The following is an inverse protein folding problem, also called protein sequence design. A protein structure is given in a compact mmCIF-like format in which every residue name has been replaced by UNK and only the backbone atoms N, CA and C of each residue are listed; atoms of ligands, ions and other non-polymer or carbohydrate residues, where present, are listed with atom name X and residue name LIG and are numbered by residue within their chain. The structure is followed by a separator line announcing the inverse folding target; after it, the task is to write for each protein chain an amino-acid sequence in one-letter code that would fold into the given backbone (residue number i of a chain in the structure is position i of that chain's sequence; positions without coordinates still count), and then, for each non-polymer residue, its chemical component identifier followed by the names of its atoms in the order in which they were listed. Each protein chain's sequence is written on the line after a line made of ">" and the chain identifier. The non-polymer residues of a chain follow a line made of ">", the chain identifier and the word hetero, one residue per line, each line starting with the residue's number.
data_IF_050988341163
#
_entry.id   IF_050988341163
#
_cell.length_a   1.000
_cell.length_b   1.000
_cell.length_c   1.000
_cell.angle_alpha   90.00
_cell.angle_beta   90.00
_cell.angle_gamma   90.00
#
_symmetry.space_group_name_H-M   'P 1'
#
loop_
_entity.id
_entity.type
_entity.pdbx_description
1 polymer ?
#
# COMPACT_ATOMS: atom_id res chain seq x y z
N UNK A 1 64.42 15.18 35.39
CA UNK A 1 64.94 13.43 35.39
C UNK A 1 64.03 12.95 35.49
N UNK A 2 64.12 11.50 34.86
CA UNK A 2 64.29 12.23 33.62
C UNK A 2 63.06 10.96 32.92
N UNK A 3 62.25 9.98 32.02
CA UNK A 3 62.89 10.46 30.57
C UNK A 3 61.86 9.53 29.28
N UNK A 4 62.08 9.95 28.59
CA UNK A 4 61.32 9.94 27.35
C UNK A 4 61.77 8.31 27.26
N UNK A 5 60.93 7.91 25.91
CA UNK A 5 61.36 7.69 24.41
C UNK A 5 60.26 8.19 23.35
N UNK A 6 60.12 8.65 22.77
CA UNK A 6 60.08 8.89 21.42
C UNK A 6 60.28 7.83 20.42
N UNK A 7 59.73 7.61 19.38
CA UNK A 7 60.46 7.67 18.02
C UNK A 7 59.17 7.20 16.71
N UNK A 8 59.49 8.23 16.09
CA UNK A 8 58.90 8.06 14.63
C UNK A 8 59.85 8.26 13.83
N UNK A 9 59.24 7.85 12.69
CA UNK A 9 60.58 7.57 11.40
C UNK A 9 59.19 7.68 10.24
N UNK A 10 59.15 8.66 9.53
CA UNK A 10 58.73 8.95 8.18
C UNK A 10 60.12 8.55 6.72
N UNK A 11 59.57 7.32 5.87
CA UNK A 11 60.34 7.66 4.30
C UNK A 11 59.49 6.79 3.94
N UNK A 12 58.87 7.07 2.70
CA UNK A 12 59.25 7.82 1.66
C UNK A 12 58.91 7.07 0.42
N UNK A 13 58.41 7.50 -0.82
CA UNK A 13 58.04 7.03 -1.68
C UNK A 13 59.00 6.15 -2.50
N UNK A 14 58.42 5.35 -3.85
CA UNK A 14 59.55 4.89 -4.51
C UNK A 14 58.71 4.43 -5.82
N UNK A 15 58.54 4.83 -6.67
CA UNK A 15 57.95 4.67 -8.10
C UNK A 15 58.78 3.32 -8.50
N UNK A 16 58.08 2.27 -9.71
CA UNK A 16 58.48 1.83 -10.77
C UNK A 16 57.97 0.55 -11.29
N UNK A 17 56.83 0.98 -12.48
CA UNK A 17 57.04 0.38 -13.80
C UNK A 17 58.25 -0.29 -13.86
N UNK A 18 57.91 -1.43 -14.89
CA UNK A 18 57.95 -1.57 -15.79
C UNK A 18 57.03 -3.47 -16.47
N UNK A 19 56.54 -3.34 -17.25
CA UNK A 19 56.03 -4.08 -18.75
C UNK A 19 55.96 -5.52 -18.39
N UNK A 20 54.69 -5.95 -19.56
CA UNK A 20 54.61 -7.34 -20.72
C UNK A 20 55.87 -8.53 -20.41
N UNK A 21 55.04 -9.65 -20.29
CA UNK A 21 54.78 -10.59 -20.88
C UNK A 21 54.35 -11.93 -21.03
N UNK A 22 53.91 -12.00 -21.76
CA UNK A 22 53.01 -13.04 -22.59
C UNK A 22 53.75 -14.34 -22.35
N UNK A 23 53.31 -15.85 -21.31
CA UNK A 23 53.27 -17.22 -22.32
C UNK A 23 52.53 -18.12 -21.68
N UNK A 24 51.25 -18.71 -22.05
CA UNK A 24 50.07 -19.78 -21.79
C UNK A 24 50.85 -21.34 -21.16
N UNK A 25 50.13 -21.62 -20.55
CA UNK A 25 50.02 -23.43 -20.75
C UNK A 25 49.14 -23.89 -19.99
N UNK A 26 48.07 -24.67 -20.74
CA UNK A 26 47.38 -26.00 -20.72
C UNK A 26 47.14 -26.60 -19.21
N UNK A 27 46.02 -26.52 -18.78
CA UNK A 27 45.28 -28.21 -18.11
C UNK A 27 45.68 -28.42 -17.07
N UNK A 28 45.21 -28.95 -15.95
CA UNK A 28 44.96 -30.25 -15.47
C UNK A 28 43.66 -29.95 -14.61
N UNK A 29 42.85 -31.31 -14.51
CA UNK A 29 41.89 -31.64 -13.49
C UNK A 29 42.32 -32.17 -12.34
N UNK A 30 42.13 -31.61 -11.38
CA UNK A 30 42.28 -32.25 -10.15
C UNK A 30 40.98 -32.04 -9.56
N UNK A 31 40.15 -33.44 -9.53
CA UNK A 31 39.09 -33.40 -8.50
C UNK A 31 39.65 -33.83 -6.94
N UNK A 32 38.69 -33.23 -6.34
CA UNK A 32 39.12 -33.50 -4.66
C UNK A 32 38.00 -33.21 -4.25
N UNK A 33 37.09 -33.90 -3.14
CA UNK A 33 36.30 -34.12 -2.37
C UNK A 33 36.59 -34.12 -1.24
N UNK A 34 36.48 -33.22 -0.47
CA UNK A 34 36.23 -33.62 1.07
C UNK A 34 35.80 -32.40 1.62
N UNK A 35 34.39 -32.50 2.45
CA UNK A 35 33.48 -31.83 3.93
C UNK A 35 34.65 -30.87 4.85
N UNK A 36 33.40 -29.86 4.92
CA UNK A 36 32.72 -28.96 6.31
C UNK A 36 33.86 -28.60 7.02
N UNK A 37 33.67 -27.20 7.16
CA UNK A 37 33.49 -26.65 8.54
C UNK A 37 32.40 -25.34 8.53
N UNK A 38 31.51 -25.29 8.88
CA UNK A 38 31.23 -23.85 8.74
C UNK A 38 31.69 -22.50 9.54
N UNK A 39 31.09 -21.46 9.10
CA UNK A 39 31.28 -20.24 9.64
C UNK A 39 30.03 -19.07 9.94
N UNK A 40 29.05 -19.15 10.79
CA UNK A 40 27.83 -18.01 11.29
C UNK A 40 28.04 -16.84 10.53
N UNK A 41 26.56 -16.48 9.77
CA UNK A 41 26.05 -14.93 9.83
C UNK A 41 24.97 -15.17 10.25
N UNK A 42 24.33 -14.48 11.01
CA UNK A 42 22.79 -14.02 11.92
C UNK A 42 22.16 -13.41 10.92
N UNK A 43 21.26 -13.88 10.43
CA UNK A 43 19.76 -12.84 9.93
C UNK A 43 18.51 -13.06 10.87
N UNK A 44 18.09 -11.75 11.18
CA UNK A 44 17.07 -11.96 12.06
C UNK A 44 15.81 -12.57 11.48
N UNK A 45 14.87 -13.49 12.27
CA UNK A 45 13.60 -13.75 12.02
C UNK A 45 12.48 -12.75 12.25
N UNK A 46 11.90 -12.20 11.21
CA UNK A 46 10.88 -11.80 10.93
C UNK A 46 9.45 -12.52 10.09
N UNK A 47 9.64 -13.42 10.62
CA UNK A 47 8.12 -14.40 10.00
C UNK A 47 7.73 -15.27 10.96
N UNK A 48 6.48 -15.07 10.99
CA UNK A 48 5.53 -16.44 11.86
C UNK A 48 4.99 -15.62 13.11
N UNK A 49 3.62 -14.71 13.12
CA UNK A 49 2.81 -14.87 13.58
C UNK A 49 1.49 -14.86 13.40
N UNK A 50 0.82 -15.81 12.68
CA UNK A 50 -0.63 -16.03 12.91
C UNK A 50 -0.87 -17.42 12.61
N UNK A 51 -1.00 -18.18 14.02
CA UNK A 51 -1.49 -19.09 14.02
C UNK A 51 -1.92 -19.53 15.76
N UNK A 52 -2.94 -19.42 16.34
CA UNK A 52 -3.13 -20.21 17.43
C UNK A 52 -4.64 -19.57 18.46
N UNK A 53 -5.37 -20.01 19.03
CA UNK A 53 -6.18 -19.89 20.03
C UNK A 53 -7.53 -19.42 19.48
N UNK A 54 -8.45 -20.14 19.44
CA UNK A 54 -9.19 -21.62 20.13
C UNK A 54 -10.08 -22.47 19.51
N UNK A 55 -10.11 -23.42 19.27
CA UNK A 55 -11.51 -24.11 19.29
C UNK A 55 -11.41 -25.25 20.97
N UNK A 56 -12.29 -25.63 21.07
CA UNK A 56 -13.28 -26.55 21.75
C UNK A 56 -14.28 -25.22 23.24
N UNK A 57 -15.40 -25.48 23.04
CA UNK A 57 -16.24 -25.15 24.02
C UNK A 57 -17.57 -26.17 23.19
N UNK A 58 -17.75 -27.43 24.44
CA UNK A 58 -19.04 -28.62 23.93
C UNK A 58 -20.49 -28.40 23.69
N UNK A 59 -21.06 -28.98 23.14
CA UNK A 59 -22.39 -28.55 22.82
C UNK A 59 -22.74 -30.23 24.36
N UNK A 60 -23.86 -29.92 24.85
CA UNK A 60 -24.64 -30.70 25.94
C UNK A 60 -26.07 -30.10 25.97
N UNK A 61 -26.85 -30.88 25.37
CA UNK A 61 -28.43 -31.14 26.15
C UNK A 61 -28.70 -31.48 27.45
N UNK A 62 -28.99 -31.54 27.89
CA UNK A 62 -30.38 -32.33 28.23
C UNK A 62 -31.45 -31.65 29.36
N UNK A 63 -32.96 -31.77 29.04
CA UNK A 63 -34.14 -31.98 29.57
C UNK A 63 -33.93 -31.38 31.09
N UNK A 64 -34.69 -30.92 31.82
CA UNK A 64 -35.75 -31.12 32.75
C UNK A 64 -37.18 -30.61 32.71
N UNK A 65 -38.21 -31.16 32.79
CA UNK A 65 -39.97 -30.88 33.03
C UNK A 65 -40.14 -30.53 34.20
N UNK A 66 -41.55 -29.79 34.42
CA UNK A 66 -42.68 -29.97 35.55
C UNK A 66 -42.07 -29.14 37.18
N UNK A 67 -43.25 -28.33 37.65
CA UNK A 67 -44.58 -27.75 37.60
C UNK A 67 -45.17 -27.46 38.81
N UNK A 68 -45.21 -26.41 38.85
CA UNK A 68 -46.33 -26.16 40.62
C UNK A 68 -45.72 -25.24 41.36
N UNK A 69 -46.10 -24.36 42.47
CA UNK A 69 -47.63 -23.40 42.48
C UNK A 69 -46.95 -22.93 43.81
N UNK A 70 -47.80 -21.36 43.58
CA UNK A 70 -48.44 -20.90 44.88
C UNK A 70 -47.00 -19.54 45.68
N UNK A 71 -47.86 -18.71 45.80
CA UNK A 71 -48.12 -17.33 46.67
C UNK A 71 -46.94 -16.61 47.25
N UNK A 72 -46.42 -15.50 47.92
CA UNK A 72 -47.25 -14.57 47.95
C UNK A 72 -46.78 -13.30 47.89
N UNK A 73 -47.47 -12.10 47.68
CA UNK A 73 -47.32 -10.52 47.57
C UNK A 73 -46.18 -9.72 48.47
N UNK A 74 -45.41 -9.46 47.34
CA UNK A 74 -45.40 -7.53 47.59
C UNK A 74 -44.33 -7.09 46.89
N UNK A 75 -45.07 -5.37 46.34
CA UNK A 75 -44.54 -4.65 45.27
C UNK A 75 -43.50 -3.78 45.85
N UNK A 76 -42.86 -2.94 45.34
CA UNK A 76 -42.11 -2.71 43.50
C UNK A 76 -40.72 -2.10 44.18
N UNK A 77 -40.14 -2.52 42.84
CA UNK A 77 -38.71 -1.40 42.49
C UNK A 77 -38.90 -1.65 41.11
N UNK A 78 -38.70 -0.90 40.46
CA UNK A 78 -38.20 0.13 39.28
C UNK A 78 -37.74 -1.15 38.22
N UNK A 79 -38.45 -1.16 37.15
CA UNK A 79 -38.20 -1.65 35.53
C UNK A 79 -36.97 -0.83 35.65
N UNK A 80 -35.20 -1.13 34.85
CA UNK A 80 -34.92 -0.70 34.06
C UNK A 80 -35.32 -0.47 32.72
N UNK A 81 -36.09 0.68 32.39
CA UNK A 81 -36.36 1.15 31.01
C UNK A 81 -35.47 0.74 30.01
N UNK A 82 -35.94 -0.28 29.38
CA UNK A 82 -35.47 -0.92 28.21
C UNK A 82 -35.23 0.80 27.08
N UNK A 83 -34.65 2.13 27.71
CA UNK A 83 -34.21 2.78 26.58
C UNK A 83 -33.43 1.68 25.83
N UNK A 84 -33.76 1.53 24.24
CA UNK A 84 -33.18 2.00 23.03
C UNK A 84 -33.30 2.69 23.46
N UNK A 85 -31.62 3.01 23.41
CA UNK A 85 -30.68 4.17 22.92
C UNK A 85 -30.57 4.50 21.53
N UNK A 86 -31.43 5.67 21.16
CA UNK A 86 -31.25 6.01 19.43
C UNK A 86 -29.76 6.66 19.93
N UNK A 87 -28.58 5.74 19.59
CA UNK A 87 -27.28 6.14 19.79
C UNK A 87 -27.65 6.71 18.36
N UNK A 88 -27.53 8.33 18.53
CA UNK A 88 -27.21 8.82 17.30
C UNK A 88 -26.08 8.56 16.94
N UNK A 89 -26.56 8.77 15.26
CA UNK A 89 -25.29 8.14 14.62
C UNK A 89 -24.88 9.49 14.14
N UNK A 90 -23.64 10.00 14.46
CA UNK A 90 -23.17 11.07 14.16
C UNK A 90 -22.48 11.03 13.41
N UNK A 91 -22.41 10.58 12.29
CA UNK A 91 -22.24 10.09 10.33
C UNK A 91 -23.59 9.83 9.81
N UNK A 92 -24.53 10.30 9.97
CA UNK A 92 -26.02 10.36 9.73
C UNK A 92 -26.41 11.86 10.01
N UNK A 93 -25.90 11.86 11.52
CA UNK A 93 -26.30 13.72 11.73
C UNK A 93 -25.66 14.83 11.10
N UNK A 94 -24.06 14.36 10.71
CA UNK A 94 -23.03 15.44 10.31
C UNK A 94 -23.08 15.24 8.40
N UNK A 95 -23.42 14.10 7.71
CA UNK A 95 -23.83 14.49 6.78
C UNK A 95 -25.11 14.89 6.86
N UNK A 96 -26.36 14.69 7.38
CA UNK A 96 -27.52 15.91 6.87
C UNK A 96 -27.32 16.94 6.74
N UNK A 97 -26.12 17.83 7.72
CA UNK A 97 -25.52 19.26 7.10
C UNK A 97 -24.89 19.41 6.02
N UNK A 98 -24.11 20.31 5.61
CA UNK A 98 -23.34 20.82 4.29
C UNK A 98 -22.24 19.55 4.02
N UNK A 99 -22.94 18.57 3.56
CA UNK A 99 -21.74 17.95 2.87
C UNK A 99 -20.60 18.50 2.02
N UNK A 100 -21.10 19.48 1.44
CA UNK A 100 -20.40 20.21 0.43
C UNK A 100 -19.09 21.26 1.17
N UNK A 101 -19.42 21.59 2.79
CA UNK A 101 -18.85 21.76 3.65
C UNK A 101 -17.36 20.70 3.78
N UNK A 102 -17.41 19.49 4.28
CA UNK A 102 -16.45 18.58 4.37
C UNK A 102 -15.79 18.46 2.95
N UNK A 103 -16.47 18.57 1.92
CA UNK A 103 -15.63 18.54 0.54
C UNK A 103 -14.69 19.68 -0.11
N UNK A 104 -15.14 20.93 0.97
CA UNK A 104 -13.73 22.13 0.49
C UNK A 104 -12.53 21.71 0.60
N UNK A 105 -12.00 20.74 0.70
CA UNK A 105 -10.81 20.38 1.01
C UNK A 105 -10.09 19.65 -0.19
N UNK A 106 -11.29 18.95 -0.98
CA UNK A 106 -10.79 18.18 -1.89
C UNK A 106 -10.65 18.92 -3.24
N UNK A 107 -9.27 18.54 -3.62
CA UNK A 107 -8.83 19.58 -5.20
C UNK A 107 -9.56 19.28 -6.69
N UNK A 108 -9.86 18.24 -6.71
CA UNK A 108 -10.38 17.47 -7.66
C UNK A 108 -11.90 17.14 -7.45
N UNK A 109 -12.63 17.81 -8.78
CA UNK A 109 -14.21 17.42 -8.70
C UNK A 109 -14.89 16.47 -9.11
N UNK A 110 -13.50 15.46 -9.90
CA UNK A 110 -14.00 13.85 -10.39
C UNK A 110 -13.71 13.45 -9.14
N UNK A 111 -12.57 13.79 -7.98
CA UNK A 111 -12.73 12.76 -6.57
C UNK A 111 -13.74 13.19 -5.54
N UNK A 112 -14.14 14.76 -5.62
CA UNK A 112 -14.87 14.83 -4.76
C UNK A 112 -16.42 14.19 -4.99
N UNK A 113 -16.44 13.97 -6.30
CA UNK A 113 -18.24 13.35 -6.46
C UNK A 113 -17.82 11.81 -6.09
N UNK A 114 -16.80 11.18 -5.93
CA UNK A 114 -16.78 9.44 -5.99
C UNK A 114 -16.57 9.90 -4.37
N UNK A 115 -15.81 10.65 -3.64
CA UNK A 115 -16.05 11.04 -2.21
C UNK A 115 -17.51 11.43 -1.69
N UNK A 116 -17.92 12.14 -2.38
CA UNK A 116 -19.33 12.02 -1.89
C UNK A 116 -20.15 11.07 -1.75
N UNK A 117 -20.23 10.00 -3.09
CA UNK A 117 -21.11 8.66 -3.19
C UNK A 117 -20.38 7.67 -1.70
N UNK A 118 -19.11 7.88 -1.13
CA UNK A 118 -18.53 6.81 -0.66
C UNK A 118 -19.41 7.35 1.02
N UNK A 119 -18.96 8.63 1.03
CA UNK A 119 -19.96 9.15 2.27
C UNK A 119 -21.27 9.01 2.16
N UNK A 120 -22.38 8.92 1.46
CA UNK A 120 -23.62 8.33 1.63
C UNK A 120 -23.88 6.87 1.88
N UNK A 121 -22.35 6.40 1.11
CA UNK A 121 -22.49 4.70 1.08
C UNK A 121 -22.20 4.78 3.31
N UNK A 122 -21.22 5.43 3.44
CA UNK A 122 -20.95 5.38 5.07
C UNK A 122 -22.66 5.77 6.23
N UNK A 123 -23.10 6.56 5.70
CA UNK A 123 -24.51 6.84 5.97
C UNK A 123 -25.38 5.91 6.44
N UNK A 124 -25.79 5.12 5.07
CA UNK A 124 -26.51 4.26 4.78
C UNK A 124 -25.83 2.77 5.68
N UNK A 125 -24.79 2.92 5.72
CA UNK A 125 -24.31 1.68 6.11
C UNK A 125 -24.29 1.88 7.97
N UNK A 126 -24.09 2.95 8.41
CA UNK A 126 -24.00 3.73 10.02
C UNK A 126 -25.60 3.49 10.50
N UNK A 127 -26.69 3.68 9.12
CA UNK A 127 -28.20 3.85 9.55
C UNK A 127 -28.31 2.04 9.29
N UNK A 128 -28.37 1.78 8.60
CA UNK A 128 -28.90 0.18 8.51
C UNK A 128 -27.54 -0.91 9.35
N UNK A 129 -26.87 -0.59 9.84
CA UNK A 129 -26.02 -1.31 10.49
C UNK A 129 -25.67 -2.41 9.33
N UNK A 130 -25.19 -2.18 8.19
CA UNK A 130 -24.51 -3.04 7.12
C UNK A 130 -23.87 -2.91 6.61
N UNK A 131 -22.93 -3.87 6.24
CA UNK A 131 -21.64 -3.65 5.60
C UNK A 131 -21.77 -3.90 3.95
N UNK A 132 -20.91 -2.14 3.68
CA UNK A 132 -20.58 -2.20 2.40
C UNK A 132 -19.81 -2.08 1.80
N UNK A 133 -19.12 -2.45 0.63
CA UNK A 133 -18.00 -2.42 0.37
C UNK A 133 -18.09 -1.73 -1.48
N UNK A 134 -17.05 -0.83 -1.41
CA UNK A 134 -16.78 -0.14 -2.24
C UNK A 134 -16.39 -0.90 -3.64
N UNK A 135 -16.17 -0.28 -4.96
CA UNK A 135 -15.29 -1.14 -6.19
C UNK A 135 -13.80 -0.55 -5.99
N UNK A 136 -12.82 -0.67 -7.09
CA UNK A 136 -11.78 -0.39 -6.55
C UNK A 136 -11.57 0.81 -6.57
N UNK A 137 -11.14 1.57 -5.75
CA UNK A 137 -10.63 3.31 -5.54
C UNK A 137 -9.51 3.62 -6.00
N UNK A 138 -9.35 5.10 -6.70
CA UNK A 138 -7.94 5.29 -6.23
C UNK A 138 -7.19 5.80 -5.45
N UNK A 139 -5.79 5.40 -4.88
CA UNK A 139 -5.26 5.99 -4.13
C UNK A 139 -5.24 7.95 -3.65
N UNK A 140 -5.74 8.76 -4.26
CA UNK A 140 -6.64 9.69 -3.74
C UNK A 140 -7.87 9.85 -3.31
N UNK A 141 -8.62 8.73 -3.80
CA UNK A 141 -10.06 9.07 -3.60
C UNK A 141 -9.60 7.85 -1.74
N UNK A 142 -9.11 7.11 -1.68
CA UNK A 142 -8.97 6.13 -0.55
C UNK A 142 -8.46 7.23 0.03
N UNK A 143 -7.62 7.75 0.10
CA UNK A 143 -6.81 8.67 0.86
C UNK A 143 -7.67 9.65 1.74
N UNK A 144 -8.60 10.50 0.84
CA UNK A 144 -9.60 11.35 1.32
C UNK A 144 -10.39 10.62 2.02
N UNK A 145 -11.41 9.59 1.49
CA UNK A 145 -12.06 8.94 2.36
C UNK A 145 -12.34 8.42 3.36
N UNK A 146 -10.84 7.70 3.50
CA UNK A 146 -10.53 7.09 4.99
C UNK A 146 -10.13 8.42 5.71
N UNK A 147 -9.49 9.48 5.24
CA UNK A 147 -9.04 10.78 6.30
C UNK A 147 -10.21 11.02 6.89
N UNK A 148 -11.26 11.31 5.96
CA UNK A 148 -12.77 12.03 6.15
C UNK A 148 -13.65 10.73 6.88
N UNK A 149 -13.91 9.66 6.86
CA UNK A 149 -14.47 9.10 7.21
C UNK A 149 -14.28 8.57 8.71
N UNK A 150 -12.69 8.20 9.08
CA UNK A 150 -11.84 8.30 10.06
C UNK A 150 -12.32 9.28 11.25
N UNK A 151 -12.62 10.17 11.51
CA UNK A 151 -13.20 10.99 11.90
C UNK A 151 -14.59 11.19 12.92
N UNK A 152 -15.46 10.26 12.25
CA UNK A 152 -16.12 9.37 12.67
C UNK A 152 -16.24 7.70 13.95
N UNK A 153 -17.31 8.37 15.22
CA UNK A 153 -16.89 6.87 15.93
C UNK A 153 -17.45 5.78 15.25
N UNK A 154 -19.22 6.06 15.04
CA UNK A 154 -20.24 4.83 14.28
C UNK A 154 -19.68 4.13 13.16
N UNK A 155 -18.73 4.98 12.30
CA UNK A 155 -18.46 3.81 11.24
C UNK A 155 -16.90 3.50 11.64
N UNK A 156 -16.63 2.24 11.09
CA UNK A 156 -14.93 1.66 11.12
C UNK A 156 -15.41 1.54 9.24
N UNK A 157 -13.70 2.09 9.32
CA UNK A 157 -13.38 1.77 7.86
C UNK A 157 -11.91 0.84 7.30
N UNK A 158 -11.88 0.09 6.77
CA UNK A 158 -10.87 -0.91 6.16
C UNK A 158 -11.18 -1.16 4.40
N UNK A 159 -9.21 -0.38 4.31
CA UNK A 159 -8.96 -0.63 3.00
C UNK A 159 -8.12 -1.65 3.04
N UNK A 160 -8.60 -2.29 1.47
CA UNK A 160 -7.99 -3.51 1.26
C UNK A 160 -7.53 -3.36 -0.41
N UNK A 161 -6.29 -3.73 -0.94
CA UNK A 161 -6.00 -3.77 -2.52
C UNK A 161 -5.32 -5.22 -2.51
N UNK A 162 -5.22 -6.09 -1.57
CA UNK A 162 -4.88 -7.39 -1.70
C UNK A 162 -3.23 -7.55 -1.18
N UNK A 163 -2.54 -7.06 -1.59
CA UNK A 163 -1.40 -6.44 -0.89
C UNK A 163 -0.84 -5.09 -0.61
N UNK A 164 0.49 -5.51 0.05
CA UNK A 164 0.70 -3.82 0.87
C UNK A 164 0.83 -2.87 0.85
N UNK A 165 1.66 -2.72 -0.81
CA UNK A 165 1.90 -1.83 -1.40
C UNK A 165 0.63 -1.55 -2.83
N UNK A 166 -0.65 -2.22 -2.43
CA UNK A 166 -1.53 -1.75 -3.28
C UNK A 166 -1.85 -0.34 -3.66
N UNK A 167 -1.75 0.46 -4.98
CA UNK A 167 -2.04 1.39 -5.56
C UNK A 167 -4.02 1.44 -5.72
N UNK A 168 -4.56 0.26 -6.46
CA UNK A 168 -5.80 0.62 -6.49
C UNK A 168 -6.73 -0.48 -5.25
N UNK A 169 -7.32 0.76 -4.08
CA UNK A 169 -8.17 -0.41 -3.18
C UNK A 169 -9.40 -0.30 -2.90
N UNK A 170 -10.01 -1.32 -2.81
CA UNK A 170 -11.79 -1.24 -1.98
C UNK A 170 -11.89 -1.62 -0.68
N UNK A 171 -13.00 -0.32 -0.57
CA UNK A 171 -13.26 -0.10 0.81
C UNK A 171 -14.43 -0.57 1.56
N UNK A 172 -14.27 -1.03 2.45
CA UNK A 172 -15.46 -1.86 3.50
C UNK A 172 -15.98 -0.91 4.17
N UNK A 173 -17.21 -0.32 4.22
CA UNK A 173 -17.66 0.61 5.33
C UNK A 173 -18.89 -0.40 6.12
N UNK A 174 -18.81 -0.05 7.28
CA UNK A 174 -19.90 -0.56 8.24
C UNK A 174 -20.16 -0.48 9.64
N UNK A 175 -20.72 -0.30 10.55
CA UNK A 175 -20.63 0.24 11.96
C UNK A 175 -19.65 -0.92 13.09
N UNK A 176 -18.92 -0.15 13.95
CA UNK A 176 -17.80 -1.10 14.14
C UNK A 176 -18.48 -2.18 14.72
N UNK A 177 -19.56 -2.52 15.14
CA UNK A 177 -19.89 -3.81 15.79
C UNK A 177 -20.15 -4.93 14.14
N UNK A 178 -20.27 -4.33 13.87
CA UNK A 178 -20.74 -5.50 12.31
C UNK A 178 -19.41 -6.10 11.81
N UNK A 179 -18.07 -4.63 11.39
CA UNK A 179 -17.36 -4.75 10.87
C UNK A 179 -16.24 -5.26 12.45
N UNK A 180 -15.97 -6.25 12.72
CA UNK A 180 -15.04 -7.05 13.11
C UNK A 180 -13.90 -7.45 12.87
N UNK A 181 -13.95 -8.38 11.85
CA UNK A 181 -12.93 -9.17 10.95
C UNK A 181 -12.76 -8.44 9.63
N UNK A 182 -11.52 -8.04 9.19
CA UNK A 182 -11.06 -8.11 7.80
C UNK A 182 -11.76 -8.71 6.57
N UNK A 183 -12.54 -8.10 5.91
CA UNK A 183 -13.57 -9.25 5.11
C UNK A 183 -12.72 -9.78 3.77
N UNK A 184 -13.27 -10.15 3.07
CA UNK A 184 -12.29 -10.75 1.86
C UNK A 184 -13.32 -10.28 0.81
N UNK A 185 -12.40 -9.08 0.08
CA UNK A 185 -13.43 -8.46 -0.73
C UNK A 185 -12.40 -7.90 -2.11
N UNK A 186 -10.91 -9.23 -1.99
CA UNK A 186 -9.99 -9.07 -3.15
C UNK A 186 -9.46 -10.45 -3.19
N UNK A 187 -9.74 -10.46 -4.72
CA UNK A 187 -9.19 -12.05 -5.51
C UNK A 187 -8.35 -11.84 -5.82
N UNK A 188 -7.73 -12.51 -6.26
CA UNK A 188 -6.12 -12.50 -7.55
C UNK A 188 -6.14 -13.36 -8.47
N UNK A 189 -5.94 -13.47 -9.41
CA UNK A 189 -6.36 -14.36 -10.51
C UNK A 189 -4.62 -14.61 -11.45
N UNK A 190 -4.35 -15.66 -11.65
CA UNK A 190 -2.63 -15.80 -12.36
C UNK A 190 -3.27 -15.65 -13.72
N UNK A 191 -2.34 -15.21 -14.51
CA UNK A 191 -2.38 -14.82 -15.83
C UNK A 191 -1.41 -15.90 -16.82
N UNK A 192 -1.65 -16.95 -16.98
CA UNK A 192 -0.13 -17.49 -17.50
C UNK A 192 -0.67 -18.12 -18.76
N UNK A 193 0.86 -17.90 -19.79
CA UNK A 193 0.48 -17.76 -20.73
C UNK A 193 2.51 -17.79 -21.63
N UNK A 194 2.27 -18.09 -23.19
CA UNK A 194 3.65 -18.65 -23.76
C UNK A 194 4.29 -16.93 -24.22
N UNK A 195 4.71 -16.18 -22.88
CA UNK A 195 4.98 -14.69 -23.21
C UNK A 195 6.69 -14.84 -23.54
N UNK A 196 7.31 -15.78 -23.62
CA UNK A 196 8.75 -15.60 -24.13
C UNK A 196 9.18 -14.71 -25.40
N UNK A 197 8.41 -15.24 -26.62
CA UNK A 197 8.30 -14.21 -28.18
C UNK A 197 7.54 -13.34 -27.86
N UNK A 198 6.60 -12.96 -27.25
CA UNK A 198 5.66 -11.71 -27.37
C UNK A 198 5.57 -11.54 -26.10
N UNK A 199 6.46 -10.34 -25.41
CA UNK A 199 6.20 -9.61 -24.25
C UNK A 199 4.80 -8.89 -24.47
N UNK A 200 4.10 -8.76 -23.31
CA UNK A 200 2.84 -8.21 -23.06
C UNK A 200 3.10 -6.95 -22.16
N UNK A 201 2.38 -6.11 -22.54
CA UNK A 201 2.75 -4.40 -22.00
C UNK A 201 1.36 -4.92 -20.74
N UNK A 202 1.37 -3.89 -19.89
CA UNK A 202 0.39 -3.36 -19.19
C UNK A 202 -0.71 -3.29 -19.62
N UNK A 203 -0.64 -1.91 -20.56
CA UNK A 203 -2.07 -2.34 -21.79
C UNK A 203 -2.49 -3.38 -22.39
N UNK A 204 -1.86 -4.13 -22.64
CA UNK A 204 -2.66 -5.58 -23.17
C UNK A 204 -3.42 -6.47 -22.38
N UNK A 205 -2.82 -6.69 -21.14
CA UNK A 205 -3.10 -7.56 -20.34
C UNK A 205 -4.40 -6.55 -20.39
N UNK A 206 -5.02 -5.12 -19.53
CA UNK A 206 -5.88 -4.56 -19.09
C UNK A 206 -6.68 -4.27 -20.02
N UNK A 207 -6.61 -4.09 -21.66
CA UNK A 207 -7.13 -4.37 -22.89
C UNK A 207 -8.14 -5.71 -22.80
N UNK A 208 -7.45 -6.76 -22.61
CA UNK A 208 -7.60 -8.18 -22.93
C UNK A 208 -8.97 -8.38 -22.03
N UNK A 209 -8.65 -8.15 -20.42
CA UNK A 209 -9.73 -8.40 -19.28
C UNK A 209 -11.16 -7.29 -19.40
N UNK A 210 -10.73 -5.83 -20.55
CA UNK A 210 -11.58 -4.94 -20.03
C UNK A 210 -12.58 -5.25 -21.53
N UNK A 211 -11.86 -6.17 -22.39
CA UNK A 211 -12.09 -6.68 -23.98
C UNK A 211 -13.45 -7.76 -23.21
N UNK A 212 -13.44 -8.61 -22.23
CA UNK A 212 -14.46 -9.62 -21.92
C UNK A 212 -15.64 -8.78 -21.51
N UNK A 213 -15.88 -7.25 -21.17
CA UNK A 213 -16.77 -6.78 -20.74
C UNK A 213 -16.92 -5.90 -19.76
N UNK A 214 -16.02 -6.56 -18.38
CA UNK A 214 -15.56 -5.94 -17.36
C UNK A 214 -15.16 -4.47 -17.04
N UNK A 215 -16.06 -3.80 -16.42
CA UNK A 215 -15.68 -2.25 -16.30
C UNK A 215 -14.36 -2.38 -15.36
N UNK A 216 -13.67 -1.60 -15.67
CA UNK A 216 -12.13 -0.75 -14.96
C UNK A 216 -12.25 -0.72 -13.36
N UNK A 217 -13.19 -0.40 -12.98
CA UNK A 217 -13.51 -0.02 -11.13
C UNK A 217 -13.60 -0.79 -10.65
N UNK A 218 -13.95 -2.36 -11.16
CA UNK A 218 -14.07 -3.64 -10.82
C UNK A 218 -12.56 -4.69 -10.39
N UNK A 219 -11.77 -3.98 -11.44
CA UNK A 219 -10.31 -4.31 -11.51
C UNK A 219 -9.15 -3.34 -10.54
N UNK A 220 -8.47 -4.08 -9.78
CA UNK A 220 -7.20 -3.47 -8.97
C UNK A 220 -6.12 -3.67 -10.38
N UNK A 221 -4.83 -3.41 -9.24
CA UNK A 221 -3.70 -3.71 -10.11
C UNK A 221 -3.12 -4.83 -10.93
N UNK A 222 -2.07 -4.83 -11.43
CA UNK A 222 -1.93 -5.83 -12.55
C UNK A 222 -0.75 -5.64 -12.34
N UNK A 223 -0.06 -7.20 -11.95
CA UNK A 223 1.34 -7.11 -11.38
C UNK A 223 2.28 -8.07 -12.58
N UNK A 224 2.91 -7.37 -13.67
CA UNK A 224 3.48 -8.19 -14.06
C UNK A 224 4.87 -9.02 -14.28
N UNK A 225 4.64 -9.76 -14.55
CA UNK A 225 5.74 -11.22 -14.07
C UNK A 225 6.61 -11.74 -15.46
N UNK A 226 6.96 -10.42 -16.30
CA UNK A 226 7.43 -10.78 -17.49
C UNK A 226 7.28 -11.98 -18.41
N UNK A 227 8.02 -13.06 -18.23
CA UNK A 227 7.98 -14.37 -19.22
C UNK A 227 6.71 -15.08 -18.50
N UNK A 228 6.63 -15.16 -17.26
CA UNK A 228 5.30 -15.98 -16.87
C UNK A 228 3.98 -15.42 -16.83
N UNK A 229 3.86 -14.65 -17.23
CA UNK A 229 2.91 -13.44 -17.14
C UNK A 229 2.25 -12.15 -16.44
N UNK A 230 1.09 -12.17 -15.78
CA UNK A 230 0.80 -11.30 -15.19
C UNK A 230 -0.20 -12.23 -13.58
N UNK A 231 -0.43 -11.41 -12.73
CA UNK A 231 -1.41 -11.50 -11.85
C UNK A 231 -2.07 -10.30 -11.79
N UNK A 232 -3.45 -10.41 -11.63
CA UNK A 232 -4.16 -9.49 -11.55
C UNK A 232 -5.50 -9.27 -10.38
N UNK A 233 -5.48 -8.51 -9.23
CA UNK A 233 -6.53 -8.59 -8.62
C UNK A 233 -7.75 -7.84 -9.09
N UNK A 234 -9.01 -8.43 -8.69
CA UNK A 234 -10.01 -8.52 -8.76
C UNK A 234 -11.32 -8.14 -7.96
N UNK A 235 -12.72 -7.83 -8.23
CA UNK A 235 -13.55 -8.15 -7.52
C UNK A 235 -14.02 -9.75 -7.03
N UNK A 236 -14.23 -10.37 -5.64
CA UNK A 236 -14.19 -12.11 -6.01
C UNK A 236 -15.47 -12.33 -6.80
N UNK A 237 -16.82 -11.65 -6.85
CA UNK A 237 -17.80 -12.05 -7.73
C UNK A 237 -17.51 -12.03 -8.73
N UNK A 238 -16.39 -11.84 -9.75
CA UNK A 238 -16.37 -11.65 -11.46
C UNK A 238 -14.93 -12.66 -11.50
N UNK A 239 -14.27 -13.99 -9.86
CA UNK A 239 -13.16 -14.68 -10.85
C UNK A 239 -14.13 -15.50 -11.52
N UNK A 240 -14.61 -15.97 -11.63
CA UNK A 240 -15.18 -17.23 -12.18
C UNK A 240 -15.23 -16.85 -13.67
N UNK A 241 -16.15 -15.84 -13.20
CA UNK A 241 -16.17 -15.35 -15.17
C UNK A 241 -15.01 -15.03 -15.69
N UNK A 242 -13.82 -13.73 -15.18
CA UNK A 242 -13.00 -13.87 -16.23
C UNK A 242 -11.92 -15.32 -15.97
N UNK A 243 -12.32 -16.03 -15.27
CA UNK A 243 -11.09 -17.49 -15.24
C UNK A 243 -11.53 -18.09 -16.63
N UNK A 244 -13.84 -17.90 -17.43
CA UNK A 244 -14.04 -18.64 -18.36
C UNK A 244 -13.58 -17.93 -19.85
N UNK A 245 -13.83 -16.73 -19.64
CA UNK A 245 -13.64 -15.49 -20.73
C UNK A 245 -12.63 -14.96 -21.16
N UNK A 246 -11.79 -15.36 -20.20
CA UNK A 246 -10.14 -14.72 -21.04
C UNK A 246 -9.42 -15.80 -21.54
N UNK A 247 -9.31 -16.32 -22.72
CA UNK A 247 -8.69 -16.87 -23.40
C UNK A 247 -7.64 -16.65 -24.53
N UNK A 248 -7.37 -15.01 -24.64
CA UNK A 248 -6.10 -14.55 -24.93
C UNK A 248 -5.67 -13.30 -24.64
N UNK A 249 -4.69 -13.23 -24.47
CA UNK A 249 -3.83 -11.22 -24.78
C UNK A 249 -3.34 -11.09 -25.67
N UNK A 250 -3.57 -10.18 -26.35
CA UNK A 250 -2.89 -9.55 -27.28
C UNK A 250 -3.32 -10.91 -28.45
N UNK A 251 -2.13 -11.54 -28.86
CA UNK A 251 -2.12 -13.02 -29.76
C UNK A 251 -1.94 -14.34 -29.09
N UNK A 252 -1.64 -14.21 -27.60
CA UNK A 252 -1.33 -14.93 -26.89
C UNK A 252 -2.37 -15.41 -26.39
N UNK A 253 -2.02 -16.82 -26.56
CA UNK A 253 -3.21 -17.72 -25.64
C UNK A 253 -3.03 -17.72 -24.32
N UNK A 254 -3.77 -17.48 -23.33
CA UNK A 254 -3.84 -17.70 -21.82
C UNK A 254 -4.49 -18.67 -21.37
N UNK A 255 -3.94 -18.54 -20.09
CA UNK A 255 -4.67 -19.98 -19.00
C UNK A 255 -5.36 -18.79 -17.90
N UNK A 256 -6.56 -18.23 -17.10
CA UNK A 256 -6.23 -17.79 -16.33
C UNK A 256 -7.49 -18.54 -14.94
N UNK A 257 -6.30 -18.53 -13.59
CA UNK A 257 -6.57 -19.38 -12.19
C UNK A 257 -6.91 -18.63 -11.48
N UNK A 258 -7.13 -18.71 -10.48
CA UNK A 258 -7.44 -18.65 -9.28
C UNK A 258 -6.28 -18.38 -8.23
N UNK A 259 -5.65 -17.73 -7.38
CA UNK A 259 -5.14 -18.19 -6.70
C UNK A 259 -4.76 -17.06 -5.09
N UNK A 260 -4.54 -17.76 -4.17
CA UNK A 260 -4.65 -17.10 -2.67
C UNK A 260 -3.99 -15.90 -2.55
N UNK A 261 -4.15 -14.41 -2.13
CA UNK A 261 -3.29 -13.72 -2.05
C UNK A 261 -2.57 -13.95 -1.24
N UNK A 262 -1.74 -14.57 -0.56
CA UNK A 262 -0.41 -15.17 0.11
C UNK A 262 0.25 -15.48 -1.13
N UNK A 263 -0.21 -16.19 -2.35
CA UNK A 263 0.61 -16.46 -3.66
C UNK A 263 0.92 -15.30 -5.03
N UNK A 264 0.12 -14.14 -4.39
CA UNK A 264 0.97 -13.43 -4.84
C UNK A 264 2.12 -12.96 -5.04
N UNK A 265 3.27 -12.99 -6.23
CA UNK A 265 4.53 -12.86 -6.25
C UNK A 265 4.74 -11.48 -6.81
N UNK A 266 4.77 -10.44 -5.85
CA UNK A 266 4.89 -8.94 -5.79
C UNK A 266 6.44 -9.02 -5.59
N UNK A 267 7.02 -8.50 -6.42
CA UNK A 267 8.53 -7.46 -6.11
C UNK A 267 8.21 -5.81 -6.08
N UNK A 268 8.60 -5.79 -4.20
CA UNK A 268 8.77 -4.00 -3.96
C UNK A 268 9.51 -3.73 -5.33
N UNK A 269 9.14 -2.02 -5.77
CA UNK A 269 9.63 -1.38 -6.33
C UNK A 269 11.22 -1.16 -6.16
N UNK A 270 12.07 -0.93 -6.95
CA UNK A 270 13.54 -0.59 -6.84
C UNK A 270 13.16 0.62 -5.98
N UNK A 271 14.33 1.25 -4.99
CA UNK A 271 13.91 2.21 -3.84
C UNK A 271 15.29 2.80 -4.29
N UNK A 272 16.28 3.55 -4.30
CA UNK A 272 17.08 4.42 -3.61
C UNK A 272 17.16 5.74 -2.98
N UNK A 273 17.43 5.39 -1.89
CA UNK A 273 17.40 6.41 -0.83
C UNK A 273 18.61 6.68 -0.24
N UNK A 274 18.53 7.90 -0.12
CA UNK A 274 19.86 9.02 -0.30
C UNK A 274 19.17 10.61 1.12
N UNK A 275 19.80 11.05 1.70
CA UNK A 275 20.04 12.12 2.47
C UNK A 275 20.30 13.66 1.87
N UNK A 276 20.07 14.77 2.06
CA UNK A 276 19.94 15.94 1.10
C UNK A 276 19.93 17.41 2.05
N UNK A 277 20.72 18.14 2.49
CA UNK A 277 20.69 19.32 3.24
C UNK A 277 20.38 20.36 2.54
N UNK A 278 18.86 20.92 2.42
CA UNK A 278 18.02 21.84 1.97
C UNK A 278 17.84 22.81 2.77
N UNK A 279 18.28 24.27 2.45
CA UNK A 279 17.84 25.63 3.67
C UNK A 279 16.44 25.57 3.76
N UNK A 280 14.89 24.94 2.90
CA UNK A 280 13.79 24.79 3.45
C UNK A 280 13.21 23.45 2.75
N UNK A 281 12.15 23.46 3.29
CA UNK A 281 11.36 22.50 3.18
C UNK A 281 10.35 22.50 1.96
N UNK A 282 10.63 23.66 0.97
CA UNK A 282 10.01 23.40 -0.20
C UNK A 282 10.01 22.72 -1.27
N UNK A 283 8.72 22.53 -1.96
CA UNK A 283 9.03 21.65 -2.95
C UNK A 283 9.83 22.16 -4.22
N UNK A 284 10.38 23.23 -4.75
CA UNK A 284 11.69 23.14 -5.53
C UNK A 284 12.69 22.68 -5.08
N UNK A 285 13.06 23.11 -3.88
CA UNK A 285 14.24 22.59 -3.09
C UNK A 285 14.33 21.32 -3.21
N UNK A 286 13.34 20.42 -2.24
CA UNK A 286 13.22 19.35 -1.99
C UNK A 286 13.72 18.30 -3.61
N UNK A 287 12.31 18.83 -4.13
CA UNK A 287 12.40 17.67 -5.59
C UNK A 287 13.96 18.16 -6.76
N UNK A 288 14.23 19.23 -6.58
CA UNK A 288 15.27 19.43 -7.10
C UNK A 288 16.38 18.51 -7.14
N UNK A 289 16.57 18.16 -5.84
CA UNK A 289 17.70 17.45 -4.91
C UNK A 289 17.79 15.96 -5.28
N UNK A 290 15.91 15.79 -5.24
CA UNK A 290 15.60 14.00 -5.86
C UNK A 290 16.02 14.05 -6.98
N UNK A 291 15.05 14.75 -8.05
CA UNK A 291 15.08 14.69 -9.35
C UNK A 291 16.58 14.59 -10.05
N UNK A 292 17.45 14.98 -9.52
CA UNK A 292 19.09 15.80 -9.98
C UNK A 292 18.78 16.36 -11.09
N UNK A 293 17.92 18.00 -10.57
CA UNK A 293 17.41 19.02 -12.18
C UNK A 293 18.12 19.54 -11.41
N UNK A 294 17.94 21.34 -11.89
CA UNK A 294 17.83 22.91 -11.62
C UNK A 294 16.72 23.35 -11.22
N UNK A 295 16.71 23.62 -9.85
CA UNK A 295 15.24 24.43 -9.78
C UNK A 295 14.65 25.40 -10.55
N UNK A 296 15.25 26.16 -11.44
CA UNK A 296 14.62 26.70 -12.23
C UNK A 296 13.76 25.94 -13.30
N UNK A 297 14.36 24.81 -13.50
CA UNK A 297 13.79 23.59 -14.42
C UNK A 297 12.56 22.74 -13.87
N UNK A 298 12.35 23.11 -12.89
CA UNK A 298 11.60 22.59 -11.52
C UNK A 298 10.65 23.10 -11.53
N UNK A 299 10.50 25.04 -11.45
CA UNK A 299 9.79 25.76 -11.25
C UNK A 299 9.19 26.07 -12.43
N UNK A 300 9.55 25.83 -13.65
CA UNK A 300 8.81 25.68 -14.87
C UNK A 300 8.04 24.86 -15.58
N UNK A 301 8.69 23.49 -14.41
CA UNK A 301 7.61 21.81 -14.61
C UNK A 301 6.49 22.14 -13.21
N UNK A 302 6.64 22.85 -12.54
CA UNK A 302 5.50 23.72 -11.59
C UNK A 302 4.67 24.15 -11.99
N UNK A 303 5.04 25.15 -12.95
CA UNK A 303 4.07 26.24 -13.96
C UNK A 303 3.08 25.63 -15.06
N UNK A 304 3.98 24.60 -15.59
CA UNK A 304 3.47 23.75 -16.51
C UNK A 304 2.15 22.69 -15.61
N UNK A 305 2.31 22.82 -14.56
CA UNK A 305 1.33 21.85 -13.81
C UNK A 305 2.00 20.12 -14.05
N UNK A 306 2.95 19.92 -14.55
CA UNK A 306 3.64 18.53 -13.98
C UNK A 306 3.82 17.98 -13.15
N UNK A 307 4.23 19.10 -11.94
CA UNK A 307 4.49 18.18 -10.74
C UNK A 307 3.01 18.01 -9.84
N UNK A 308 3.12 17.02 -9.38
CA UNK A 308 1.83 16.94 -8.27
C UNK A 308 2.42 16.37 -7.35
N UNK A 309 2.02 16.06 -5.96
CA UNK A 309 2.09 16.13 -4.14
C UNK A 309 1.00 15.38 -3.80
N UNK A 310 1.41 13.92 -3.24
CA UNK A 310 -0.07 13.40 -3.03
C UNK A 310 -1.41 13.25 -4.40
N UNK A 311 -1.20 13.13 -5.14
CA UNK A 311 -1.49 12.99 -6.33
C UNK A 311 -2.32 14.54 -6.83
N UNK A 312 -1.92 15.11 -6.25
CA UNK A 312 -2.93 17.11 -6.07
C UNK A 312 -1.44 17.18 -6.87
N UNK A 313 -2.20 18.53 -7.93
CA UNK A 313 -1.16 19.07 -9.06
C UNK A 313 -1.15 20.54 -7.88
N UNK A 314 0.61 20.59 -7.89
CA UNK A 314 1.14 21.71 -7.36
C UNK A 314 1.08 22.69 -8.47
N UNK A 315 0.65 24.04 -7.74
CA UNK A 315 0.78 25.27 -8.61
C UNK A 315 1.56 26.24 -8.18
N UNK A 316 2.00 26.78 -7.00
CA UNK A 316 2.77 27.17 -6.13
C UNK A 316 4.35 26.44 -6.03
N UNK A 317 4.97 27.75 -6.30
CA UNK A 317 6.89 26.58 -6.19
C UNK A 317 7.10 26.73 -4.53
N UNK A 318 6.44 27.32 -3.68
CA UNK A 318 6.30 27.52 -2.01
C UNK A 318 5.80 26.95 -1.51
N UNK A 319 5.42 25.46 -2.08
CA UNK A 319 4.21 24.66 -1.15
C UNK A 319 5.18 24.19 -0.39
N UNK A 320 4.81 23.74 0.85
CA UNK A 320 5.61 23.18 1.83
C UNK A 320 5.22 20.94 1.76
N UNK A 321 6.45 20.65 1.84
CA UNK A 321 6.43 18.98 1.86
C UNK A 321 6.92 18.47 3.71
N UNK A 322 6.28 17.58 3.47
CA UNK A 322 6.04 16.87 5.02
C UNK A 322 6.39 15.50 4.92
N UNK A 323 6.88 14.90 5.70
CA UNK A 323 7.22 13.15 5.71
C UNK A 323 6.24 12.56 5.43
N UNK A 324 6.44 11.82 4.48
CA UNK A 324 5.67 10.68 4.25
C UNK A 324 4.54 11.22 2.85
N UNK A 325 5.05 12.58 2.56
CA UNK A 325 4.29 12.85 0.82
C UNK A 325 5.17 12.31 -0.52
N UNK A 326 4.62 11.76 -1.22
CA UNK A 326 4.74 11.62 -2.78
C UNK A 326 5.01 12.54 -3.59
N UNK A 327 6.02 12.93 -3.98
CA UNK A 327 6.07 13.97 -5.14
C UNK A 327 6.32 13.17 -6.48
N UNK A 328 5.37 13.54 -7.49
CA UNK A 328 5.42 12.69 -8.87
C UNK A 328 5.83 13.80 -10.11
N UNK A 329 7.08 13.44 -10.29
CA UNK A 329 7.04 14.45 -11.75
C UNK A 329 7.01 13.84 -13.00
N UNK A 330 6.01 14.50 -14.19
CA UNK A 330 5.87 13.64 -15.43
C UNK A 330 7.46 13.68 -15.80
N UNK A 331 6.94 12.34 -16.26
CA UNK A 331 8.75 12.00 -17.32
C UNK A 331 9.84 11.34 -16.14
N UNK A 332 10.11 11.92 -15.05
CA UNK A 332 11.28 11.80 -14.27
C UNK A 332 10.74 10.90 -12.70
N UNK A 333 10.03 10.22 -12.50
CA UNK A 333 9.24 9.30 -11.91
C UNK A 333 8.66 9.97 -10.71
N UNK A 334 8.19 9.27 -9.36
CA UNK A 334 8.24 9.49 -7.84
C UNK A 334 9.13 9.29 -7.10
N UNK A 335 8.92 10.32 -6.03
CA UNK A 335 10.29 10.33 -4.62
C UNK A 335 8.61 10.14 -3.52
N UNK A 336 9.76 9.83 -2.49
CA UNK A 336 8.65 10.21 -1.19
C UNK A 336 9.44 10.70 -0.25
N UNK A 337 9.12 11.51 0.26
CA UNK A 337 9.83 12.38 1.61
C UNK A 337 10.06 11.21 2.81
N UNK A 338 10.73 10.94 3.16
CA UNK A 338 11.37 10.63 4.69
C UNK A 338 11.47 11.16 5.56
N UNK A 339 12.30 10.67 6.52
CA UNK A 339 12.64 11.94 7.68
C UNK A 339 12.96 13.07 7.08
N UNK A 340 12.53 14.20 7.97
CA UNK A 340 12.82 15.96 7.86
C UNK A 340 13.35 15.45 9.58
N UNK A 341 14.74 16.38 9.52
CA UNK A 341 15.64 16.49 10.67
C UNK A 341 15.87 17.97 10.47
N UNK A 342 16.10 18.58 11.70
CA UNK A 342 16.44 20.34 11.28
C UNK A 342 18.49 19.81 12.09
N UNK A 343 18.75 20.69 11.51
CA UNK A 343 20.63 20.35 11.51
C UNK A 343 20.62 21.50 13.01
N UNK A 344 21.71 21.34 13.53
CA UNK A 344 22.19 22.16 14.27
C UNK A 344 22.58 23.82 13.79
N UNK A 345 22.69 24.01 12.71
CA UNK A 345 22.45 25.23 11.78
C UNK A 345 21.27 25.51 11.04
N UNK A 346 20.26 25.29 11.40
CA UNK A 346 18.51 25.98 10.87
C UNK A 346 18.72 25.24 9.64
N UNK A 347 19.41 24.43 9.35
CA UNK A 347 19.06 23.56 7.58
C UNK A 347 18.37 22.52 7.98
N UNK A 348 17.60 22.21 6.93
CA UNK A 348 16.88 20.76 7.27
C UNK A 348 17.70 19.77 6.36
N UNK A 349 17.74 18.47 6.92
CA UNK A 349 18.22 17.31 6.40
C UNK A 349 16.90 16.39 6.24
N UNK A 350 16.86 15.87 4.46
CA UNK A 350 16.03 15.28 4.48
C UNK A 350 15.68 13.99 3.55
N UNK A 351 15.78 13.14 4.19
CA UNK A 351 15.73 11.64 3.30
C UNK A 351 14.83 11.73 2.38
N UNK A 352 14.86 11.34 1.08
CA UNK A 352 14.62 11.73 0.00
C UNK A 352 14.47 9.55 -0.21
N UNK A 353 13.81 9.18 -1.16
CA UNK A 353 13.45 7.48 -1.09
C UNK A 353 12.89 7.65 -2.60
N UNK A 354 13.68 7.62 -4.17
CA UNK A 354 13.44 7.43 -5.67
C UNK A 354 13.07 6.03 -5.87
N UNK A 355 11.54 6.12 -6.59
CA UNK A 355 11.48 4.66 -7.10
C UNK A 355 12.30 4.64 -8.73
N UNK A 356 13.32 3.79 -8.43
CA UNK A 356 13.37 3.88 -10.12
C UNK A 356 12.37 3.24 -11.21
#
# INVERSE_FOLDING_TARGET
>A
KPSTPECGVRVVLGDNKPSNGRRGFSLTKVSETRTAMAVTSLAPPWIILRQAFRSAAASSYLRTNHINLITNLSIPASLPLRHSALRRCHVAEAIKGDVDFLLKGVADQAVAKEVKQILEMARRAASRRELLHTDFLTPPIVKESVSLLGKFADVKIVAQGGYPEAERCRISIGHPDVLINDPDIVAALSITGGFNFQPCSHGDFLGAILGTGISREKLGDILIQGEKGAQVLIVPELVDFVVSALDKVGNVGVTCTKIPLLALEYEPPRTNSFKTVEASLRIDAVASAGFKISRSKLVDLISNKDVRVNWATVTKNGTIVKTGDIVSVSGKGRLKIGEINETKKGKFSVEIIRYL
#
